data_IF_486643074987
#
_entry.id   IF_486643074987
#
_cell.length_a   1.000
_cell.length_b   1.000
_cell.length_c   1.000
_cell.angle_alpha   90.00
_cell.angle_beta   90.00
_cell.angle_gamma   90.00
#
_symmetry.space_group_name_H-M   'P 1'
#
loop_
_entity.id
_entity.type
_entity.pdbx_description
1 polymer ?
#
# COMPACT_ATOMS: atom_id res chain seq x y z
N UNK A 1 5.83 34.75 2.77
CA UNK A 1 6.24 34.00 4.12
C UNK A 1 6.78 32.60 4.07
N UNK A 2 8.38 32.40 4.12
CA UNK A 2 8.78 30.77 4.25
C UNK A 2 8.00 30.23 5.63
N UNK A 3 8.16 28.99 4.97
CA UNK A 3 7.60 27.92 6.58
C UNK A 3 8.77 27.20 6.27
N UNK A 4 9.16 26.75 7.63
CA UNK A 4 10.36 26.03 8.31
C UNK A 4 9.79 24.39 8.40
N UNK A 5 10.45 23.47 7.26
CA UNK A 5 10.14 22.06 7.41
C UNK A 5 8.75 21.69 6.77
N UNK A 6 8.87 22.23 5.28
CA UNK A 6 7.89 22.46 4.74
C UNK A 6 7.76 20.98 4.15
N UNK A 7 8.74 20.10 3.51
CA UNK A 7 8.46 19.11 2.96
C UNK A 7 7.32 18.05 4.49
N UNK A 8 7.51 18.03 5.31
CA UNK A 8 6.69 17.70 6.19
C UNK A 8 5.07 17.84 5.82
N UNK A 9 4.99 19.10 5.76
CA UNK A 9 3.40 19.32 5.63
C UNK A 9 2.85 18.33 3.92
N UNK A 10 4.00 18.34 3.02
CA UNK A 10 4.00 17.53 2.07
C UNK A 10 3.47 15.74 2.33
N UNK A 11 4.33 15.60 3.75
CA UNK A 11 3.75 14.35 3.81
C UNK A 11 2.38 14.25 4.52
N UNK A 12 2.18 14.99 5.45
CA UNK A 12 0.53 15.34 5.37
C UNK A 12 -0.17 14.91 5.12
N UNK A 13 -0.11 15.55 3.75
CA UNK A 13 -0.95 16.01 2.90
C UNK A 13 -0.59 13.82 1.60
N UNK A 14 0.23 13.31 2.07
CA UNK A 14 -0.04 12.20 1.51
C UNK A 14 -0.44 11.42 2.22
N UNK A 15 -0.35 11.75 3.65
CA UNK A 15 -0.50 10.67 4.74
C UNK A 15 -2.73 10.82 4.76
N UNK A 16 -2.86 12.18 4.48
CA UNK A 16 -4.23 12.13 5.18
C UNK A 16 -4.90 11.59 3.28
N UNK A 17 -3.94 11.68 2.40
CA UNK A 17 -4.79 10.91 1.11
C UNK A 17 -5.00 9.75 1.45
N UNK A 18 -3.61 9.04 1.43
CA UNK A 18 -3.94 7.92 1.48
C UNK A 18 -4.95 7.28 3.08
N UNK A 19 -5.25 8.11 4.51
CA UNK A 19 -6.49 7.68 4.92
C UNK A 19 -7.67 7.49 4.45
N UNK A 20 -8.12 8.83 3.45
CA UNK A 20 -9.16 9.20 2.67
C UNK A 20 -9.55 7.22 1.70
N UNK A 21 -7.97 7.56 0.84
CA UNK A 21 -8.29 6.45 0.07
C UNK A 21 -8.47 4.64 0.99
N UNK A 22 -7.93 4.73 1.52
CA UNK A 22 -7.96 2.80 2.60
C UNK A 22 -9.59 3.54 3.00
N UNK A 23 -9.83 4.76 3.99
CA UNK A 23 -11.40 5.02 4.31
C UNK A 23 -12.54 4.42 3.00
N UNK A 24 -12.18 4.60 2.36
CA UNK A 24 -13.28 4.67 0.88
C UNK A 24 -13.07 3.06 0.11
N UNK A 25 -12.52 2.55 0.38
CA UNK A 25 -12.19 1.49 0.13
C UNK A 25 -12.90 0.27 1.11
N UNK A 26 -13.05 0.67 2.40
CA UNK A 26 -13.58 -0.43 3.72
C UNK A 26 -14.61 -0.12 3.51
N UNK A 27 -15.93 1.07 3.21
CA UNK A 27 -17.02 1.27 3.38
C UNK A 27 -17.87 0.04 2.80
N UNK A 28 -17.78 -0.01 1.64
CA UNK A 28 -18.47 -1.31 1.16
C UNK A 28 -18.67 -2.58 1.92
N UNK A 29 -17.53 -2.85 2.52
CA UNK A 29 -17.32 -4.60 2.97
C UNK A 29 -18.20 -4.38 4.80
N UNK A 30 -18.16 -2.93 5.17
CA UNK A 30 -18.77 -2.07 6.47
C UNK A 30 -20.53 -2.26 5.93
N UNK A 31 -20.58 -2.20 5.22
CA UNK A 31 -21.81 -1.97 4.56
C UNK A 31 -22.90 -2.66 3.80
N UNK A 32 -21.96 -4.05 3.78
CA UNK A 32 -21.71 -5.40 2.79
C UNK A 32 -23.73 -5.84 3.59
N UNK A 33 -23.94 -6.11 4.85
CA UNK A 33 -24.96 -6.94 5.69
C UNK A 33 -25.96 -5.84 5.61
N UNK A 34 -26.23 -4.53 5.25
CA UNK A 34 -27.09 -3.93 5.05
C UNK A 34 -27.59 -4.35 3.51
N UNK A 35 -26.56 -3.49 2.51
CA UNK A 35 -26.83 -4.17 1.21
C UNK A 35 -27.49 -5.28 0.47
N UNK A 36 -26.52 -6.28 1.29
CA UNK A 36 -27.49 -7.50 1.24
C UNK A 36 -28.60 -7.82 1.73
N UNK A 37 -29.07 -7.22 2.50
CA UNK A 37 -30.98 -7.07 2.80
C UNK A 37 -31.40 -6.76 1.92
N UNK A 38 -30.59 -5.27 1.29
CA UNK A 38 -31.79 -4.48 0.19
C UNK A 38 -31.86 -4.81 -0.79
N UNK A 39 -30.44 -4.76 -1.36
CA UNK A 39 -30.29 -5.70 -2.87
C UNK A 39 -30.44 -7.34 -3.28
N UNK A 40 -30.97 -7.91 -1.82
CA UNK A 40 -30.90 -9.67 -1.92
C UNK A 40 -29.27 -10.03 -2.85
N UNK A 41 -28.38 -9.64 -2.61
CA UNK A 41 -27.42 -9.93 -2.98
C UNK A 41 -27.15 -11.28 -2.45
N UNK A 42 -26.09 -12.28 -3.22
CA UNK A 42 -25.49 -13.37 -2.73
C UNK A 42 -24.13 -13.31 -2.44
N UNK A 43 -23.46 -14.29 -1.61
CA UNK A 43 -21.93 -13.87 -1.04
C UNK A 43 -21.45 -13.50 -2.40
N UNK A 44 -21.82 -14.55 -3.26
CA UNK A 44 -21.29 -14.26 -5.11
C UNK A 44 -21.27 -13.50 -5.17
N UNK A 45 -22.46 -12.51 -5.68
CA UNK A 45 -22.46 -10.98 -6.11
C UNK A 45 -21.43 -9.97 -5.28
N UNK A 46 -21.42 -10.41 -3.99
CA UNK A 46 -20.33 -9.23 -3.69
C UNK A 46 -19.06 -9.60 -3.72
N UNK A 47 -18.64 -10.85 -3.53
CA UNK A 47 -17.18 -11.55 -4.34
C UNK A 47 -16.72 -10.99 -5.67
N UNK A 48 -18.05 -10.86 -6.77
CA UNK A 48 -17.91 -10.45 -8.38
C UNK A 48 -17.42 -8.60 -7.90
N UNK A 49 -18.46 -7.98 -7.11
CA UNK A 49 -18.11 -6.61 -6.80
C UNK A 49 -16.81 -5.92 -6.34
N UNK A 50 -16.07 -7.41 -5.18
CA UNK A 50 -14.80 -6.98 -4.61
C UNK A 50 -13.67 -7.37 -5.96
N UNK A 51 -13.89 -8.31 -6.80
CA UNK A 51 -13.00 -8.93 -8.17
C UNK A 51 -12.94 -7.67 -8.89
N UNK A 52 -13.99 -7.17 -9.26
CA UNK A 52 -14.13 -5.81 -10.16
C UNK A 52 -13.63 -4.93 -9.81
N UNK A 53 -13.22 -4.81 -8.47
CA UNK A 53 -12.52 -3.85 -8.07
C UNK A 53 -11.10 -3.62 -8.07
N UNK A 54 -10.49 -5.02 -7.47
CA UNK A 54 -8.87 -5.26 -7.81
C UNK A 54 -8.60 -5.88 -8.78
N UNK A 55 -9.57 -6.23 -10.07
CA UNK A 55 -8.92 -6.27 -11.32
C UNK A 55 -8.74 -4.94 -11.97
N UNK A 56 -10.26 -4.01 -11.90
CA UNK A 56 -9.29 -2.65 -12.31
C UNK A 56 -8.32 -2.15 -11.49
N UNK A 57 -7.57 -2.43 -10.18
CA UNK A 57 -7.14 -1.28 -9.64
C UNK A 57 -5.47 -2.30 -10.04
N UNK A 58 -5.36 -3.25 -10.52
CA UNK A 58 -4.27 -3.79 -11.11
C UNK A 58 -3.97 -2.94 -12.53
N UNK A 59 -5.05 -2.83 -13.18
CA UNK A 59 -4.63 -2.38 -14.21
C UNK A 59 -4.61 -0.50 -14.36
N UNK A 60 -5.55 -0.29 -13.25
CA UNK A 60 -5.09 1.19 -12.62
C UNK A 60 -3.75 1.51 -12.67
N UNK A 61 -3.41 0.79 -12.03
CA UNK A 61 -1.39 0.62 -11.54
C UNK A 61 -0.59 1.03 -12.29
N UNK A 62 -0.74 0.27 -13.61
CA UNK A 62 -0.08 0.57 -14.63
C UNK A 62 -0.57 2.16 -15.72
N UNK A 63 -1.59 2.09 -15.43
CA UNK A 63 -2.40 3.04 -16.28
C UNK A 63 -1.62 4.27 -15.56
N UNK A 64 -1.98 5.10 -14.32
CA UNK A 64 -1.81 6.07 -13.69
C UNK A 64 -0.58 6.19 -13.43
N UNK A 65 0.53 4.79 -13.12
CA UNK A 65 2.05 4.91 -12.76
C UNK A 65 2.59 6.19 -14.11
N UNK A 66 2.35 5.48 -15.51
CA UNK A 66 2.70 6.15 -16.63
C UNK A 66 1.99 7.73 -16.90
N UNK A 67 0.43 7.94 -16.48
CA UNK A 67 0.03 8.77 -16.27
C UNK A 67 0.72 9.56 -15.84
N UNK A 68 0.91 9.65 -14.28
CA UNK A 68 1.63 10.72 -13.32
C UNK A 68 2.82 10.99 -13.92
N UNK A 69 3.51 9.90 -14.50
CA UNK A 69 5.16 10.30 -14.90
C UNK A 69 5.13 11.27 -15.87
N UNK A 70 4.13 11.26 -16.94
CA UNK A 70 3.50 11.83 -18.35
C UNK A 70 3.37 13.43 -18.03
N UNK A 71 2.34 13.60 -17.15
CA UNK A 71 1.85 15.11 -16.97
C UNK A 71 2.19 15.37 -15.61
N UNK A 72 3.21 14.85 -14.35
CA UNK A 72 3.51 15.14 -13.42
C UNK A 72 2.88 15.05 -12.31
N UNK A 73 3.35 15.34 -11.16
CA UNK A 73 2.96 14.42 -9.55
C UNK A 73 1.36 15.92 -9.22
N UNK A 74 1.40 17.02 -9.64
CA UNK A 74 0.75 18.00 -9.44
C UNK A 74 -0.85 17.54 -9.99
N UNK A 75 -0.78 17.72 -11.41
CA UNK A 75 -2.13 17.09 -12.39
C UNK A 75 -2.43 15.88 -12.05
N UNK A 76 -1.17 14.89 -12.40
CA UNK A 76 -1.81 13.40 -12.28
C UNK A 76 -2.57 12.91 -10.86
N UNK A 77 -1.75 13.88 -9.51
CA UNK A 77 -2.63 13.09 -8.33
C UNK A 77 -3.95 13.73 -8.14
N UNK A 78 -3.76 15.19 -8.84
CA UNK A 78 -5.51 15.64 -8.70
C UNK A 78 -6.32 14.79 -9.53
N UNK A 79 -6.15 14.45 -10.81
CA UNK A 79 -7.06 13.67 -11.39
C UNK A 79 -7.35 12.13 -10.73
N UNK A 80 -6.30 11.52 -10.32
CA UNK A 80 -6.35 10.28 -9.55
C UNK A 80 -7.56 10.69 -8.15
N UNK A 81 -7.58 11.81 -7.84
CA UNK A 81 -8.54 11.68 -6.47
C UNK A 81 -9.75 12.82 -7.28
N UNK A 82 -9.66 13.29 -8.10
CA UNK A 82 -11.11 13.41 -8.80
C UNK A 82 -11.83 12.11 -9.33
N UNK A 83 -11.03 11.68 -9.72
CA UNK A 83 -11.24 10.32 -10.03
C UNK A 83 -12.18 9.32 -9.38
N UNK A 84 -11.40 9.09 -8.77
CA UNK A 84 -11.77 8.29 -7.19
C UNK A 84 -12.88 9.10 -6.38
N UNK A 85 -13.01 10.15 -5.93
CA UNK A 85 -14.16 10.94 -5.52
C UNK A 85 -14.84 10.76 -5.80
N UNK A 86 -15.10 10.77 -7.32
CA UNK A 86 -16.55 10.66 -8.36
C UNK A 86 -17.06 9.56 -8.17
N UNK A 87 -15.87 8.26 -8.28
CA UNK A 87 -16.36 6.91 -8.28
C UNK A 87 -16.66 6.49 -6.87
N UNK A 88 -16.37 7.01 -5.73
CA UNK A 88 -16.96 6.83 -4.22
C UNK A 88 -18.22 7.35 -4.21
N UNK A 89 -18.31 8.70 -4.70
CA UNK A 89 -19.87 9.02 -4.50
C UNK A 89 -20.88 8.47 -5.32
N UNK A 90 -20.63 7.90 -6.76
CA UNK A 90 -21.43 7.44 -7.62
C UNK A 90 -21.73 5.64 -6.90
N UNK A 91 -21.41 5.14 -5.76
CA UNK A 91 -21.68 3.95 -5.21
C UNK A 91 -23.18 3.89 -4.32
N UNK A 92 -23.71 5.11 -4.17
CA UNK A 92 -24.44 5.99 -3.40
C UNK A 92 -25.70 5.79 -4.31
N UNK A 93 -25.86 6.02 -6.10
CA UNK A 93 -26.66 5.98 -6.75
C UNK A 93 -26.89 4.42 -7.27
N UNK A 94 -26.06 3.22 -6.91
CA UNK A 94 -26.08 2.17 -7.35
C UNK A 94 -27.42 1.34 -6.73
N UNK A 95 -28.21 0.59 -7.91
CA UNK A 95 -29.28 0.22 -7.07
C UNK A 95 -29.23 -1.71 -7.90
N UNK A 96 -27.82 -2.18 -8.00
CA UNK A 96 -27.82 -3.65 -8.06
C UNK A 96 -26.30 -3.78 -7.80
N UNK A 97 -26.10 -5.39 -7.64
CA UNK A 97 -24.84 -5.59 -7.94
C UNK A 97 -23.67 -5.24 -8.71
N UNK A 98 -24.99 -5.05 -10.12
CA UNK A 98 -23.85 -5.04 -11.23
C UNK A 98 -23.19 -3.29 -11.42
N UNK A 99 -24.66 -2.46 -11.02
CA UNK A 99 -24.16 -1.05 -10.56
C UNK A 99 -23.11 -0.89 -9.44
N UNK A 100 -23.59 -1.51 -8.47
CA UNK A 100 -21.99 -1.64 -7.50
C UNK A 100 -20.70 -2.04 -8.16
N UNK A 101 -20.87 -3.01 -9.04
CA UNK A 101 -19.34 -3.69 -9.31
C UNK A 101 -19.28 -2.17 -10.49
N UNK A 102 -20.03 -1.79 -11.05
CA UNK A 102 -19.36 -1.02 -12.30
C UNK A 102 -18.81 0.40 -11.67
N UNK A 103 -18.97 0.93 -10.78
CA UNK A 103 -18.54 2.14 -9.46
C UNK A 103 -17.31 1.61 -8.68
N UNK A 104 -17.21 0.20 -8.52
CA UNK A 104 -16.52 0.05 -8.20
C UNK A 104 -15.27 -0.21 -8.98
N UNK A 105 -15.16 -0.65 -10.43
CA UNK A 105 -14.06 -0.92 -11.35
C UNK A 105 -13.68 0.78 -11.24
N UNK A 106 -14.60 1.61 -11.68
CA UNK A 106 -14.21 2.96 -11.77
C UNK A 106 -13.31 3.87 -10.31
N UNK A 107 -13.71 3.27 -9.15
CA UNK A 107 -13.21 3.60 -8.17
C UNK A 107 -11.69 2.84 -7.88
N UNK A 108 -11.46 1.92 -8.31
CA UNK A 108 -10.48 0.68 -8.38
C UNK A 108 -9.50 1.81 -9.35
N UNK A 109 -9.63 1.57 -10.37
CA UNK A 109 -8.93 2.80 -11.42
C UNK A 109 -8.60 3.63 -11.08
N UNK A 110 -8.99 4.68 -10.06
CA UNK A 110 -8.89 6.37 -9.32
C UNK A 110 -8.14 5.70 -8.42
N UNK A 111 -8.18 5.10 -7.33
CA UNK A 111 -7.50 4.99 -6.43
C UNK A 111 -6.03 4.33 -6.58
N UNK A 112 -5.89 3.22 -7.66
CA UNK A 112 -4.45 3.09 -8.18
C UNK A 112 -3.26 3.83 -8.20
N UNK A 113 -3.67 5.28 -8.52
CA UNK A 113 -3.02 6.63 -9.13
C UNK A 113 -2.53 6.97 -7.39
N UNK A 114 -2.80 6.48 -6.67
CA UNK A 114 -2.29 7.22 -4.86
C UNK A 114 -0.92 6.63 -4.32
N UNK A 115 -0.51 5.46 -4.76
CA UNK A 115 0.63 5.15 -4.32
C UNK A 115 2.07 5.88 -5.62
N UNK A 116 1.53 5.44 -6.63
CA UNK A 116 2.51 6.38 -7.75
C UNK A 116 2.82 7.42 -7.81
N UNK A 117 1.85 8.29 -7.01
CA UNK A 117 1.64 9.70 -6.68
C UNK A 117 2.35 9.98 -5.25
N UNK A 118 2.22 9.60 -4.19
CA UNK A 118 2.66 9.71 -3.44
C UNK A 118 4.09 9.18 -3.33
N UNK A 119 4.79 8.28 -3.92
CA UNK A 119 6.30 7.77 -3.89
C UNK A 119 7.11 8.49 -4.61
N UNK A 120 6.39 9.16 -5.65
CA UNK A 120 6.76 10.05 -6.78
C UNK A 120 7.11 11.53 -5.82
N UNK A 121 5.83 11.92 -5.35
CA UNK A 121 5.82 13.04 -4.45
C UNK A 121 7.32 13.33 -3.56
N UNK A 122 7.44 12.12 -2.63
CA UNK A 122 7.95 11.53 -1.50
C UNK A 122 9.52 11.70 -2.55
N UNK A 123 9.99 10.99 -3.77
CA UNK A 123 11.63 11.28 -4.35
C UNK A 123 11.58 12.87 -5.27
N UNK A 124 10.81 13.65 -4.97
CA UNK A 124 10.83 14.63 -5.71
C UNK A 124 10.71 15.73 -4.27
N UNK A 125 10.44 15.70 -3.42
CA UNK A 125 10.52 16.23 -1.67
C UNK A 125 11.89 15.93 -0.95
N UNK A 126 12.13 14.93 -0.93
CA UNK A 126 12.79 14.56 0.31
C UNK A 126 14.48 13.90 -0.49
N UNK A 127 15.22 14.34 0.74
CA UNK A 127 16.56 13.61 0.21
C UNK A 127 16.14 12.24 0.37
N UNK A 128 17.42 11.28 0.30
CA UNK A 128 17.52 9.51 0.28
C UNK A 128 17.35 9.28 1.72
N UNK A 129 18.36 9.79 2.37
CA UNK A 129 18.32 9.37 3.73
C UNK A 129 16.70 10.00 4.46
N UNK A 130 16.03 10.41 4.48
CA UNK A 130 14.51 10.84 4.95
C UNK A 130 13.58 10.44 3.97
N UNK A 131 13.52 9.75 2.78
CA UNK A 131 12.98 8.77 1.72
C UNK A 131 11.29 7.71 2.73
N UNK A 132 12.92 7.24 2.80
CA UNK A 132 12.36 5.80 3.97
C UNK A 132 11.03 6.31 4.84
N UNK A 133 11.68 7.19 5.84
CA UNK A 133 10.69 7.59 7.15
C UNK A 133 9.38 8.12 6.39
N UNK A 134 9.11 9.47 5.29
CA UNK A 134 8.51 10.25 4.70
C UNK A 134 7.45 8.76 4.29
N UNK A 135 8.47 7.79 3.71
CA UNK A 135 7.50 6.70 2.96
C UNK A 135 6.79 6.09 3.78
N UNK A 136 7.65 5.27 5.13
CA UNK A 136 6.74 4.76 6.19
C UNK A 136 5.19 5.68 6.67
N UNK A 137 5.55 6.79 6.84
CA UNK A 137 4.20 7.98 7.39
C UNK A 137 3.34 7.84 6.55
N UNK A 138 3.37 8.07 5.22
CA UNK A 138 2.43 7.91 4.27
C UNK A 138 1.56 6.66 4.14
N UNK A 139 2.28 5.94 4.35
CA UNK A 139 1.83 4.49 4.20
C UNK A 139 0.92 4.16 5.66
N UNK A 140 1.52 4.53 6.60
CA UNK A 140 0.57 4.25 8.28
C UNK A 140 -0.58 4.94 7.70
N UNK A 141 -1.04 5.80 7.08
CA UNK A 141 -2.04 6.25 6.76
C UNK A 141 -2.82 5.19 5.80
N UNK A 142 -2.55 4.18 5.46
CA UNK A 142 -3.59 2.72 5.45
C UNK A 142 -4.75 2.38 6.51
N UNK A 143 -3.68 2.43 7.70
CA UNK A 143 -4.18 1.51 8.74
C UNK A 143 -5.10 2.60 9.62
N UNK A 144 -4.44 3.51 9.26
CA UNK A 144 -5.74 4.65 10.16
C UNK A 144 -6.73 5.00 9.10
N UNK A 145 -6.59 4.89 7.89
CA UNK A 145 -8.17 4.89 6.84
C UNK A 145 -9.15 3.62 7.13
N UNK A 146 -8.44 2.50 7.68
CA UNK A 146 -9.52 1.46 8.18
C UNK A 146 -10.49 1.74 9.30
N UNK A 147 -9.48 2.48 10.53
CA UNK A 147 -9.88 2.55 12.06
C UNK A 147 -10.36 3.44 12.00
N UNK A 148 -10.52 4.92 10.84
CA UNK A 148 -11.58 5.90 10.73
C UNK A 148 -12.72 5.64 10.38
N UNK A 149 -12.61 4.21 9.42
CA UNK A 149 -14.27 3.53 8.49
C UNK A 149 -14.92 3.02 9.43
N UNK A 150 -14.42 2.72 10.69
CA UNK A 150 -14.61 1.74 11.43
C UNK A 150 -15.83 2.62 12.63
N UNK A 151 -14.90 3.58 12.44
CA UNK A 151 -16.20 4.81 13.68
C UNK A 151 -17.05 5.76 12.65
N UNK A 152 -16.42 6.15 11.58
CA UNK A 152 -17.56 7.56 10.63
C UNK A 152 -18.66 6.99 9.71
N UNK A 153 -18.07 5.27 9.30
CA UNK A 153 -19.29 4.83 8.97
C UNK A 153 -20.74 4.42 9.09
N UNK A 154 -20.30 3.47 10.47
CA UNK A 154 -21.67 3.26 11.42
C UNK A 154 -21.93 4.47 11.90
N UNK A 155 -21.66 5.52 12.38
CA UNK A 155 -21.84 7.01 12.89
C UNK A 155 -22.95 7.60 12.07
N UNK A 156 -22.25 8.10 10.24
CA UNK A 156 -22.83 8.07 8.99
C UNK A 156 -24.33 7.50 8.70
N UNK A 157 -24.02 6.39 8.74
CA UNK A 157 -25.29 5.19 8.58
C UNK A 157 -26.19 6.07 9.49
N UNK A 158 -26.40 5.46 10.79
CA UNK A 158 -27.08 5.49 11.65
C UNK A 158 -27.78 6.91 11.66
N UNK A 159 -27.22 8.00 11.43
CA UNK A 159 -28.00 9.57 11.25
C UNK A 159 -28.70 9.37 9.88
N UNK A 160 -28.12 9.42 8.59
CA UNK A 160 -28.46 9.70 7.58
C UNK A 160 -28.69 8.40 6.57
N UNK A 161 -27.98 7.77 6.72
CA UNK A 161 -28.58 6.28 5.76
C UNK A 161 -26.86 5.53 4.88
N UNK A 162 -27.07 4.63 4.15
CA UNK A 162 -26.15 4.12 3.49
C UNK A 162 -25.49 4.73 1.93
N UNK A 163 -26.36 5.74 1.64
CA UNK A 163 -26.28 6.48 0.55
C UNK A 163 -25.39 7.62 0.77
N UNK A 164 -25.43 7.98 1.68
CA UNK A 164 -25.11 9.22 2.66
C UNK A 164 -23.27 8.91 3.12
N UNK A 165 -23.29 7.32 3.01
CA UNK A 165 -21.61 7.15 4.00
C UNK A 165 -21.14 7.24 2.73
N UNK A 166 -21.31 6.90 1.53
CA UNK A 166 -21.00 6.96 -0.13
C UNK A 166 -20.62 8.47 -0.69
N UNK A 167 -21.81 8.90 -0.24
CA UNK A 167 -21.81 10.44 -0.85
C UNK A 167 -20.72 11.67 0.49
N UNK A 168 -20.60 10.83 1.41
CA UNK A 168 -19.91 12.31 2.41
C UNK A 168 -18.35 11.61 2.37
N UNK A 169 -17.59 10.29 2.30
CA UNK A 169 -16.49 9.99 2.80
C UNK A 169 -16.20 10.20 0.39
N UNK A 170 -16.47 9.87 -0.16
CA UNK A 170 -16.34 10.44 -1.79
C UNK A 170 -15.69 11.86 -1.37
N UNK A 171 -16.59 13.04 -0.84
CA UNK A 171 -16.66 14.35 -0.28
C UNK A 171 -15.24 14.29 0.01
N UNK A 172 -14.83 13.87 0.94
CA UNK A 172 -13.43 13.84 1.42
C UNK A 172 -11.82 14.51 0.64
N UNK A 173 -12.03 13.76 -0.45
CA UNK A 173 -11.05 13.74 -1.32
C UNK A 173 -11.57 14.68 -2.08
N UNK A 174 -12.53 15.88 -2.63
CA UNK A 174 -12.39 17.11 -2.97
C UNK A 174 -12.27 18.52 -2.19
N UNK A 175 -12.76 18.15 -0.30
CA UNK A 175 -11.66 18.47 0.67
C UNK A 175 -9.99 18.71 0.35
N UNK A 176 -9.98 17.34 0.50
CA UNK A 176 -8.66 17.32 0.53
C UNK A 176 -7.78 17.47 -0.93
N UNK A 177 -8.23 17.49 -1.65
CA UNK A 177 -7.56 18.29 -3.21
C UNK A 177 -7.70 20.00 -3.09
N UNK A 178 -8.70 20.83 -2.32
CA UNK A 178 -8.13 21.78 -2.40
C UNK A 178 -7.11 22.33 -1.16
N UNK A 179 -6.71 21.57 -0.57
CA UNK A 179 -5.32 21.81 0.70
C UNK A 179 -4.60 21.32 -0.44
N UNK A 180 -4.70 20.24 -1.78
CA UNK A 180 -3.32 20.36 -2.34
C UNK A 180 -3.15 20.93 -3.37
N UNK A 181 -4.27 21.53 -3.95
CA UNK A 181 -4.02 22.67 -4.73
C UNK A 181 -3.44 23.87 -4.47
N UNK A 182 -3.53 24.20 -3.46
CA UNK A 182 -2.82 24.99 -2.16
C UNK A 182 -1.60 25.18 -2.13
N UNK A 183 -1.29 23.91 -1.31
CA UNK A 183 0.12 23.74 -0.63
C UNK A 183 1.10 22.93 -1.70
N UNK A 184 0.67 22.20 -2.51
CA UNK A 184 1.77 21.46 -3.40
C UNK A 184 1.80 22.08 -4.45
N UNK A 185 3.20 22.35 -4.74
CA UNK A 185 4.25 22.82 -6.12
C UNK A 185 5.52 21.39 -6.05
N UNK A 186 6.20 21.53 -7.29
CA UNK A 186 7.16 20.82 -7.34
C UNK A 186 8.40 22.31 -6.19
N UNK A 187 9.25 21.40 -5.79
CA UNK A 187 9.82 22.46 -4.73
C UNK A 187 10.75 23.75 -5.33
N UNK A 188 11.32 23.12 -6.98
CA UNK A 188 12.10 24.62 -7.79
C UNK A 188 11.14 25.60 -7.59
N UNK A 189 9.39 25.47 -8.00
CA UNK A 189 8.45 26.54 -8.00
C UNK A 189 8.02 26.81 -6.67
N UNK A 190 8.19 25.85 -5.61
CA UNK A 190 7.28 26.29 -3.90
C UNK A 190 8.15 27.63 -3.55
N UNK A 191 7.05 28.66 -3.43
CA UNK A 191 7.27 29.89 -3.24
C UNK A 191 7.51 30.01 -1.62
N UNK A 192 6.73 29.08 -0.78
CA UNK A 192 6.93 28.88 0.59
C UNK A 192 8.09 28.53 1.33
N UNK A 193 9.02 27.45 0.23
CA UNK A 193 10.01 26.85 0.54
C UNK A 193 11.05 27.70 0.86
N UNK A 194 12.00 27.49 2.20
CA UNK A 194 13.19 28.33 1.85
C UNK A 194 14.02 27.64 0.99
N UNK A 195 15.03 28.95 1.09
CA UNK A 195 16.63 28.67 0.28
C UNK A 195 17.24 27.64 0.77
N UNK A 196 17.61 27.66 2.21
CA UNK A 196 18.36 26.41 2.67
C UNK A 196 17.38 25.10 3.01
N UNK A 197 15.94 25.11 3.12
CA UNK A 197 15.29 24.14 2.71
C UNK A 197 15.76 23.29 1.00
N UNK A 198 15.24 24.40 0.56
CA UNK A 198 15.47 23.76 -0.85
C UNK A 198 17.33 23.36 -1.36
N UNK A 199 18.05 23.75 -0.69
CA UNK A 199 19.57 23.42 -0.75
C UNK A 199 19.38 21.95 -0.07
N UNK A 200 18.88 21.87 1.01
CA UNK A 200 19.09 20.39 1.59
C UNK A 200 18.19 19.32 0.57
N UNK A 201 17.21 19.73 0.74
CA UNK A 201 16.35 18.48 -0.51
C UNK A 201 16.98 18.09 -2.08
N UNK A 202 17.73 19.61 -2.24
CA UNK A 202 17.95 18.73 -3.99
C UNK A 202 19.69 18.44 -3.25
N UNK A 203 20.41 18.70 -2.51
CA UNK A 203 21.70 18.57 -2.27
C UNK A 203 21.89 16.97 -1.88
N UNK A 204 20.78 16.30 -1.33
CA UNK A 204 20.85 15.04 -0.90
C UNK A 204 20.12 14.24 -2.08
N UNK A 205 19.61 14.62 -3.10
CA UNK A 205 19.33 14.23 -4.36
C UNK A 205 20.56 13.79 -5.20
N UNK A 206 19.77 13.03 -6.43
CA UNK A 206 20.82 13.00 -7.46
C UNK A 206 20.43 14.08 -8.44
N UNK A 207 22.00 14.54 -8.95
CA UNK A 207 21.79 15.12 -9.94
C UNK A 207 20.26 15.15 -11.38
N UNK A 208 19.65 16.08 -11.25
CA UNK A 208 18.76 16.21 -12.27
C UNK A 208 19.30 16.29 -13.78
N UNK A 209 19.09 15.66 -14.64
CA UNK A 209 18.83 16.19 -16.01
C UNK A 209 18.03 16.80 -16.67
N UNK A 210 18.54 17.76 -17.15
CA UNK A 210 17.71 19.19 -17.43
C UNK A 210 16.28 18.50 -18.41
N UNK A 211 16.65 17.11 -19.02
CA UNK A 211 16.17 16.81 -20.00
C UNK A 211 14.62 16.17 -19.74
N UNK A 212 13.27 16.65 -20.06
CA UNK A 212 11.95 16.50 -20.38
C UNK A 212 12.04 15.27 -21.01
N UNK A 213 12.99 13.69 -21.20
CA UNK A 213 13.10 12.79 -22.01
C UNK A 213 11.38 12.20 -21.86
N UNK A 214 10.97 11.77 -22.75
CA UNK A 214 9.51 10.85 -23.14
C UNK A 214 10.46 9.55 -22.27
N UNK A 215 10.01 8.66 -21.44
CA UNK A 215 10.13 7.69 -20.93
C UNK A 215 9.30 6.50 -21.82
N UNK A 216 9.92 5.21 -22.23
CA UNK A 216 9.06 4.54 -22.88
C UNK A 216 9.37 2.97 -21.45
N UNK A 217 7.99 3.36 -21.34
CA UNK A 217 7.57 2.60 -20.19
C UNK A 217 7.92 1.19 -20.04
N UNK A 218 7.06 0.63 -21.61
CA UNK A 218 7.97 -0.45 -21.61
C UNK A 218 9.40 -1.27 -21.54
N UNK A 219 10.28 -0.08 -21.91
CA UNK A 219 12.15 -0.68 -21.49
C UNK A 219 11.83 -0.53 -19.94
N UNK A 220 11.11 -0.35 -18.88
CA UNK A 220 11.10 -0.63 -17.57
C UNK A 220 11.12 -2.76 -17.54
N UNK A 221 10.28 -2.68 -18.39
CA UNK A 221 10.21 -4.15 -18.30
C UNK A 221 11.78 -4.91 -18.63
N UNK A 222 12.39 -4.39 -19.34
CA UNK A 222 13.87 -4.55 -19.50
C UNK A 222 15.30 -4.63 -18.32
N UNK A 223 14.80 -4.01 -17.23
CA UNK A 223 15.92 -3.48 -16.14
C UNK A 223 15.88 -4.45 -14.98
N UNK A 224 16.40 -4.68 -14.94
CA UNK A 224 16.74 -5.76 -13.43
C UNK A 224 16.16 -5.10 -12.15
N UNK A 225 16.18 -3.79 -12.07
CA UNK A 225 15.52 -3.17 -11.17
C UNK A 225 14.19 -3.29 -11.03
N UNK A 226 13.64 -3.46 -12.03
CA UNK A 226 11.93 -3.27 -12.06
C UNK A 226 11.35 -4.86 -11.67
N UNK A 227 12.44 -5.82 -12.03
CA UNK A 227 11.48 -7.49 -11.43
C UNK A 227 12.70 -7.39 -9.89
N UNK A 228 13.23 -6.46 -9.40
CA UNK A 228 13.51 -6.69 -8.23
C UNK A 228 12.16 -5.66 -7.46
N UNK A 229 10.98 -5.31 -7.82
CA UNK A 229 10.17 -4.45 -7.35
C UNK A 229 9.36 -4.98 -7.94
N UNK A 230 8.93 -5.82 -8.87
CA UNK A 230 7.73 -6.94 -9.80
C UNK A 230 8.30 -8.09 -7.99
N UNK A 231 9.25 -8.31 -7.87
CA UNK A 231 9.70 -9.84 -6.89
C UNK A 231 9.26 -8.94 -5.44
N UNK A 232 9.82 -8.59 -5.11
CA UNK A 232 9.62 -7.33 -3.71
C UNK A 232 8.20 -6.78 -3.07
N UNK A 233 7.34 -6.96 -4.79
CA UNK A 233 5.88 -6.84 -4.11
C UNK A 233 4.65 -7.87 -4.30
N UNK A 234 5.09 -8.66 -5.93
CA UNK A 234 4.21 -9.84 -6.01
C UNK A 234 4.47 -11.23 -5.15
N UNK A 235 5.50 -11.36 -4.88
CA UNK A 235 5.51 -12.48 -3.96
C UNK A 235 5.56 -11.97 -2.30
N UNK A 236 5.19 -10.60 -1.82
CA UNK A 236 5.08 -10.14 -0.70
C UNK A 236 3.95 -9.65 -0.82
N UNK A 237 3.41 -8.86 -0.89
CA UNK A 237 1.50 -8.49 -1.15
C UNK A 237 0.38 -9.31 -0.99
N UNK A 238 0.66 -10.50 -1.72
CA UNK A 238 0.08 -11.91 -1.44
C UNK A 238 -0.40 -12.69 -0.19
N UNK A 239 0.98 -12.07 0.23
CA UNK A 239 0.84 -12.82 1.90
C UNK A 239 0.15 -11.86 3.00
N UNK A 240 0.19 -10.50 2.74
CA UNK A 240 -0.86 -9.64 3.81
C UNK A 240 -2.19 -9.72 3.13
N UNK A 241 -2.45 -9.95 2.08
CA UNK A 241 -4.20 -10.85 1.50
C UNK A 241 -4.11 -11.62 2.61
N UNK A 242 -3.35 -12.76 2.68
CA UNK A 242 -3.92 -13.87 3.39
C UNK A 242 -4.12 -13.50 5.28
N UNK A 243 -2.64 -12.10 5.66
CA UNK A 243 -2.82 -11.84 7.02
C UNK A 243 -4.64 -11.24 7.09
N UNK A 244 -4.84 -10.72 6.22
CA UNK A 244 -5.83 -9.58 6.15
C UNK A 244 -7.53 -10.77 6.19
N UNK A 245 -7.36 -11.76 4.88
CA UNK A 245 -8.79 -12.30 5.34
C UNK A 245 -8.90 -13.64 6.23
N UNK A 246 -7.74 -14.21 6.25
CA UNK A 246 -7.78 -15.36 7.04
C UNK A 246 -6.84 -15.75 8.73
N UNK A 247 -6.88 -14.40 8.93
CA UNK A 247 -6.32 -14.33 10.20
C UNK A 247 -8.03 -14.60 11.48
N UNK A 248 -8.56 -13.62 11.06
CA UNK A 248 -9.59 -14.05 12.09
C UNK A 248 -9.91 -15.75 12.25
N UNK A 249 -10.21 -16.05 10.55
CA UNK A 249 -11.07 -17.56 10.84
C UNK A 249 -9.38 -18.37 11.42
N UNK A 250 -8.28 -17.83 11.59
CA UNK A 250 -7.29 -19.04 12.07
C UNK A 250 -8.07 -18.94 13.39
N UNK A 251 -7.73 -17.34 14.32
CA UNK A 251 -7.84 -17.13 15.61
C UNK A 251 -9.53 -17.92 16.46
N UNK A 252 -10.33 -17.99 15.09
CA UNK A 252 -11.76 -18.69 15.68
C UNK A 252 -11.72 -20.07 15.99
N UNK A 253 -10.79 -20.46 14.66
CA UNK A 253 -10.73 -22.16 14.45
C UNK A 253 -10.06 -22.76 15.50
N UNK A 254 -8.75 -21.96 15.81
CA UNK A 254 -7.46 -23.07 16.67
C UNK A 254 -7.79 -22.04 18.09
N UNK A 255 -8.08 -21.01 18.12
CA UNK A 255 -8.38 -20.36 19.99
C UNK A 255 -9.50 -20.27 19.89
N UNK A 256 -10.76 -20.51 19.55
CA UNK A 256 -11.97 -20.32 19.63
C UNK A 256 -12.66 -18.75 19.79
N UNK A 257 -12.04 -17.95 19.46
CA UNK A 257 -12.42 -16.60 19.40
C UNK A 257 -13.42 -15.83 18.72
N UNK A 258 -14.35 -15.84 19.74
CA UNK A 258 -15.69 -15.33 19.24
C UNK A 258 -15.74 -14.12 18.37
N UNK A 259 -15.27 -14.13 17.00
CA UNK A 259 -15.76 -12.38 16.52
C UNK A 259 -16.90 -12.13 16.36
N UNK A 260 -17.77 -12.32 17.21
CA UNK A 260 -18.92 -11.64 16.88
C UNK A 260 -18.87 -10.23 17.84
N UNK A 261 -18.08 -10.44 18.86
CA UNK A 261 -17.57 -9.09 19.94
C UNK A 261 -16.25 -8.88 19.37
N UNK A 262 -15.70 -7.05 19.81
CA UNK A 262 -14.75 -6.57 19.46
C UNK A 262 -13.38 -7.41 19.80
N UNK A 263 -12.12 -7.59 19.13
CA UNK A 263 -11.50 -8.61 19.64
C UNK A 263 -9.74 -7.82 19.14
N UNK A 264 -9.96 -7.85 20.96
CA UNK A 264 -8.56 -7.12 21.05
C UNK A 264 -7.34 -7.63 20.85
N UNK A 265 -7.53 -9.00 20.60
CA UNK A 265 -5.95 -9.86 19.51
C UNK A 265 -6.37 -9.16 17.82
N UNK A 266 -6.93 -9.22 17.65
CA UNK A 266 -6.89 -8.64 16.05
C UNK A 266 -6.87 -7.20 15.81
N UNK A 267 -7.32 -6.53 17.01
CA UNK A 267 -6.94 -4.70 16.94
C UNK A 267 -5.68 -4.64 17.17
N UNK A 268 -4.55 -5.63 18.20
CA UNK A 268 -3.42 -5.27 18.43
C UNK A 268 -2.71 -5.80 16.99
N UNK A 269 -2.74 -6.69 16.35
CA UNK A 269 -2.35 -7.43 15.01
C UNK A 269 -2.30 -6.01 13.83
N UNK A 270 -3.32 -5.46 13.97
CA UNK A 270 -3.75 -4.73 13.03
C UNK A 270 -2.70 -3.19 13.12
N UNK A 271 -2.95 -2.70 14.82
CA UNK A 271 -2.38 -1.75 14.98
C UNK A 271 -0.77 -2.07 14.95
N UNK A 272 0.07 -3.04 14.97
CA UNK A 272 1.10 -3.58 14.62
C UNK A 272 1.50 -2.93 13.63
N UNK A 273 0.90 -3.04 12.03
CA UNK A 273 0.96 -2.86 11.08
C UNK A 273 1.85 -0.93 10.95
N UNK A 274 1.26 -0.16 11.67
CA UNK A 274 1.47 1.45 11.70
C UNK A 274 3.02 1.27 12.27
N UNK A 275 3.11 0.81 13.50
CA UNK A 275 4.89 0.51 13.83
C UNK A 275 5.17 0.10 12.67
N UNK A 276 5.18 -0.86 11.83
CA UNK A 276 6.44 -1.51 11.01
C UNK A 276 6.05 -0.50 9.96
N UNK A 277 5.29 0.16 9.72
CA UNK A 277 5.16 1.37 8.72
C UNK A 277 6.40 2.32 9.19
N UNK A 278 5.79 2.42 10.03
CA UNK A 278 6.77 4.18 10.26
C UNK A 278 8.56 3.34 10.54
N UNK A 279 8.38 2.38 11.41
CA UNK A 279 9.64 2.02 12.16
C UNK A 279 10.62 1.27 11.22
N UNK A 280 10.33 0.26 10.28
CA UNK A 280 10.88 -0.16 9.08
C UNK A 280 11.46 1.07 7.96
N UNK A 281 10.62 2.37 7.81
CA UNK A 281 10.88 3.69 6.96
C UNK A 281 11.90 4.27 7.91
N UNK A 282 12.04 4.47 9.36
CA UNK A 282 12.69 4.92 9.67
C UNK A 282 14.54 4.36 10.05
N UNK A 283 14.50 2.88 10.13
CA UNK A 283 15.57 2.25 10.11
C UNK A 283 16.10 2.62 8.96
N UNK A 284 15.60 2.34 7.80
CA UNK A 284 17.03 2.57 7.03
C UNK A 284 17.28 3.99 6.80
N UNK A 285 16.78 4.56 7.22
CA UNK A 285 16.65 6.34 7.02
C UNK A 285 17.70 6.50 8.17
N UNK A 286 17.91 5.68 8.95
CA UNK A 286 18.70 6.28 10.29
C UNK A 286 20.17 5.30 9.64
N UNK A 287 20.02 4.35 9.36
CA UNK A 287 21.37 4.03 8.46
C UNK A 287 22.10 4.95 7.78
N UNK A 288 21.12 5.13 6.28
CA UNK A 288 21.69 6.24 5.51
C UNK A 288 22.56 7.88 6.06
N UNK A 289 21.85 7.76 7.18
CA UNK A 289 22.02 9.26 8.14
C UNK A 289 23.22 9.00 8.82
N UNK A 290 23.72 7.40 9.02
CA UNK A 290 24.72 7.31 9.81
C UNK A 290 26.06 6.90 8.77
N UNK A 291 25.67 7.28 7.32
CA UNK A 291 27.02 7.52 6.17
C UNK A 291 27.02 5.84 5.17
N UNK A 292 25.86 5.05 5.64
CA UNK A 292 25.53 3.89 5.14
C UNK A 292 24.83 4.23 3.49
N UNK A 293 25.93 3.06 2.65
CA UNK A 293 25.68 3.35 0.96
C UNK A 293 24.39 3.64 1.15
N UNK A 294 23.16 3.84 0.60
CA UNK A 294 21.40 4.06 0.43
C UNK A 294 20.87 2.44 0.08
N UNK A 295 21.33 2.41 -0.86
CA UNK A 295 21.03 0.89 -1.75
C UNK A 295 21.73 -0.64 -0.27
N UNK A 296 22.61 -0.44 0.05
CA UNK A 296 23.58 -1.31 0.69
C UNK A 296 22.39 -0.62 2.47
N UNK A 297 22.12 -0.26 2.76
CA UNK A 297 20.93 0.38 4.04
C UNK A 297 19.67 -0.07 4.01
N UNK A 298 19.20 0.06 2.37
CA UNK A 298 17.86 -0.58 2.20
C UNK A 298 17.73 -1.80 2.19
N UNK A 299 19.01 -2.72 1.57
CA UNK A 299 19.03 -4.26 1.53
C UNK A 299 19.43 -4.81 2.67
N UNK A 300 19.72 -4.14 4.20
CA UNK A 300 20.15 -4.46 5.00
C UNK A 300 19.09 -4.53 6.02
N UNK A 301 18.67 -3.64 5.87
CA UNK A 301 16.93 -3.72 6.59
C UNK A 301 16.12 -4.82 5.76
N UNK A 302 16.16 -4.90 4.64
CA UNK A 302 15.04 -5.93 4.12
C UNK A 302 15.45 -7.30 4.35
N UNK A 303 17.05 -7.66 4.30
CA UNK A 303 17.51 -8.97 5.21
C UNK A 303 17.01 -9.42 6.83
N UNK A 304 17.02 -8.12 7.58
CA UNK A 304 16.65 -8.03 8.40
C UNK A 304 15.05 -8.33 9.07
N UNK A 305 14.54 -7.94 8.35
CA UNK A 305 13.12 -7.97 8.26
C UNK A 305 12.82 -9.67 7.57
N UNK A 306 13.49 -9.99 6.82
CA UNK A 306 12.73 -11.14 6.24
C UNK A 306 13.36 -12.22 7.19
N UNK A 307 14.58 -11.92 8.21
CA UNK A 307 14.65 -12.78 9.26
C UNK A 307 13.94 -12.69 9.93
N UNK A 308 13.35 -11.51 10.36
CA UNK A 308 12.30 -11.41 11.70
C UNK A 308 10.86 -12.57 11.13
N UNK A 309 10.76 -11.74 9.95
CA UNK A 309 9.29 -12.68 8.88
C UNK A 309 9.50 -14.31 9.61
N UNK A 310 10.51 -14.94 9.61
CA UNK A 310 10.47 -16.39 9.90
C UNK A 310 10.00 -16.76 11.22
N UNK A 311 9.96 -15.22 12.09
CA UNK A 311 9.62 -16.32 13.34
C UNK A 311 7.87 -16.34 13.19
N UNK A 312 6.75 -15.87 12.13
CA UNK A 312 6.03 -16.51 12.34
C UNK A 312 5.51 -17.96 12.14
N UNK A 313 6.89 -18.85 11.47
CA UNK A 313 6.28 -20.12 11.81
C UNK A 313 6.56 -20.45 13.30
N UNK A 314 6.86 -20.26 14.31
CA UNK A 314 6.51 -20.36 15.43
C UNK A 314 5.50 -20.04 16.06
N UNK A 315 4.06 -19.33 15.38
CA UNK A 315 2.44 -19.12 15.57
C UNK A 315 2.47 -20.75 15.93
N UNK A 316 2.46 -21.61 14.88
CA UNK A 316 2.26 -23.01 14.91
C UNK A 316 2.29 -23.66 15.69
N UNK A 317 2.65 -23.70 16.91
CA UNK A 317 3.51 -24.03 18.34
C UNK A 317 2.95 -23.71 19.56
N UNK A 318 2.48 -22.07 19.55
CA UNK A 318 1.80 -21.35 20.44
C UNK A 318 0.47 -22.39 20.47
N UNK A 319 0.30 -22.34 21.83
CA UNK A 319 -0.64 -22.47 22.65
C UNK A 319 -1.22 -22.33 23.53
N UNK A 320 -0.90 -20.51 23.74
CA UNK A 320 -1.61 -19.13 24.55
C UNK A 320 -1.46 -18.41 23.10
N UNK A 321 -3.07 -18.05 23.13
CA UNK A 321 -3.68 -17.06 22.18
C UNK A 321 -2.50 -15.26 22.30
N UNK A 322 -1.91 -14.89 23.09
CA UNK A 322 -1.02 -13.94 23.47
C UNK A 322 0.20 -13.89 23.00
N UNK A 323 0.29 -15.63 23.07
CA UNK A 323 2.00 -15.74 21.93
C UNK A 323 1.94 -15.88 20.25
N UNK A 324 0.45 -16.19 20.35
CA UNK A 324 0.27 -16.11 18.81
C UNK A 324 -0.10 -14.69 18.33
N UNK A 325 -0.74 -13.81 19.19
CA UNK A 325 -1.10 -12.49 18.98
C UNK A 325 0.28 -11.71 18.45
N UNK A 326 1.29 -11.73 19.51
CA UNK A 326 2.84 -11.17 19.20
C UNK A 326 3.43 -11.68 18.02
N UNK A 327 3.37 -12.76 17.71
CA UNK A 327 4.27 -13.58 16.92
C UNK A 327 3.44 -13.10 15.44
N UNK A 328 2.26 -12.99 15.35
CA UNK A 328 1.54 -12.49 14.30
C UNK A 328 1.87 -11.04 13.95
N UNK A 329 1.62 -9.65 15.23
CA UNK A 329 2.09 -8.72 15.38
C UNK A 329 3.23 -8.49 14.85
N UNK A 330 3.93 -9.32 14.97
CA UNK A 330 5.50 -8.84 14.42
C UNK A 330 5.99 -9.60 12.95
N UNK A 331 5.03 -10.34 12.58
CA UNK A 331 4.78 -10.65 10.88
C UNK A 331 4.47 -9.59 10.08
N UNK A 332 3.01 -8.93 10.76
CA UNK A 332 2.06 -8.10 10.26
C UNK A 332 2.71 -6.59 10.24
N UNK A 333 4.07 -6.22 11.29
CA UNK A 333 4.51 -5.49 11.26
C UNK A 333 5.79 -5.44 10.19
N UNK A 334 6.34 -6.35 10.33
CA UNK A 334 7.44 -6.34 9.18
C UNK A 334 7.49 -6.48 8.01
N UNK A 335 5.67 -7.17 7.91
CA UNK A 335 5.34 -7.18 6.36
C UNK A 335 5.06 -5.88 5.82
N UNK A 336 4.55 -4.59 6.86
CA UNK A 336 4.55 -3.33 6.17
C UNK A 336 6.04 -2.74 6.17
N UNK A 337 7.22 -3.04 6.89
CA UNK A 337 8.22 -2.45 7.13
C UNK A 337 8.78 -2.98 5.88
N UNK A 338 8.57 -4.00 5.25
CA UNK A 338 9.55 -4.67 4.19
C UNK A 338 8.72 -3.39 2.92
N UNK A 339 7.40 -3.58 2.68
CA UNK A 339 6.83 -2.69 1.99
C UNK A 339 6.72 -1.31 1.65
N UNK A 340 6.78 -0.85 2.85
CA UNK A 340 7.62 0.45 2.73
C UNK A 340 9.22 0.89 2.08
N UNK A 341 9.88 0.19 2.44
CA UNK A 341 11.42 -0.08 1.79
C UNK A 341 11.20 -0.48 0.39
N UNK A 342 10.51 -1.15 0.20
CA UNK A 342 10.61 -1.77 -1.22
C UNK A 342 9.74 -0.33 -2.26
N UNK A 343 8.96 0.23 -1.71
CA UNK A 343 8.29 1.43 -2.03
C UNK A 343 9.67 2.72 -2.53
N UNK A 344 10.44 2.61 -1.80
CA UNK A 344 11.61 3.62 -0.97
C UNK A 344 12.09 2.97 -2.42
N UNK A 345 13.03 2.06 -2.06
CA UNK A 345 14.05 1.50 -3.02
C UNK A 345 13.69 1.98 -4.35
N UNK A 346 12.39 1.64 -4.72
CA UNK A 346 11.63 2.17 -6.20
C UNK A 346 12.17 4.31 -6.36
N UNK A 347 12.01 4.35 -5.54
CA UNK A 347 12.43 6.06 -5.30
C UNK A 347 13.50 6.36 -5.72
N UNK A 348 14.41 5.20 -5.21
CA UNK A 348 16.18 5.53 -4.92
C UNK A 348 16.90 4.81 -6.07
N UNK A 349 16.04 3.87 -6.86
CA UNK A 349 16.71 3.19 -7.71
C UNK A 349 16.24 3.89 -9.57
N UNK A 350 15.18 5.05 -9.37
CA UNK A 350 14.58 5.48 -10.78
C UNK A 350 14.65 6.38 -10.70
N UNK A 351 14.91 7.43 -11.64
CA UNK A 351 15.05 9.18 -11.59
C UNK A 351 13.42 9.38 -11.74
N UNK A 352 13.21 10.52 -11.18
CA UNK A 352 12.10 10.96 -11.25
C UNK A 352 11.02 10.64 -11.63
N UNK A 353 11.49 10.82 -13.34
CA UNK A 353 10.56 10.95 -14.50
C UNK A 353 10.12 9.30 -15.41
N UNK A 354 10.34 8.32 -13.73
CA UNK A 354 10.06 7.02 -14.36
C UNK A 354 9.42 6.51 -12.67
N UNK A 355 9.69 7.25 -11.58
CA UNK A 355 9.14 6.79 -10.34
C UNK A 355 7.82 5.51 -10.67
N UNK A 356 6.84 6.47 -10.52
CA UNK A 356 5.30 6.67 -10.82
C UNK A 356 5.27 5.18 -11.47
N UNK A 357 5.87 5.20 -12.47
CA UNK A 357 6.00 3.54 -13.51
C UNK A 357 6.33 2.54 -12.69
N UNK A 358 7.36 2.68 -12.06
CA UNK A 358 8.20 1.51 -11.63
C UNK A 358 7.59 1.30 -10.18
N UNK A 359 6.86 2.12 -9.79
CA UNK A 359 5.88 1.99 -8.72
C UNK A 359 4.68 0.98 -8.98
N UNK A 360 3.95 1.81 -10.07
CA UNK A 360 2.63 0.74 -10.75
C UNK A 360 3.05 -0.40 -11.31
N UNK A 361 4.19 -0.31 -11.95
CA UNK A 361 4.21 -2.04 -12.42
C UNK A 361 4.36 -2.90 -11.03
N UNK A 362 5.11 -2.66 -9.50
CA UNK A 362 5.39 -3.67 -9.17
C UNK A 362 4.16 -3.57 -8.28
N UNK A 363 3.19 -2.60 -8.09
CA UNK A 363 1.74 -2.32 -7.55
C UNK A 363 1.22 -3.54 -8.05
N UNK A 364 1.00 -3.78 -9.32
CA UNK A 364 0.09 -4.60 -10.29
C UNK A 364 0.83 -6.05 -10.74
N UNK A 365 1.94 -6.22 -9.92
CA UNK A 365 2.43 -7.71 -9.84
C UNK A 365 1.86 -8.10 -8.19
N UNK A 366 2.26 -7.42 -7.30
CA UNK A 366 1.24 -7.87 -5.83
C UNK A 366 -0.14 -7.65 -6.28
N UNK A 367 -0.92 -6.83 -6.74
CA UNK A 367 -2.30 -6.63 -7.04
C UNK A 367 -2.64 -8.32 -7.61
N UNK A 368 -2.13 -8.86 -8.66
CA UNK A 368 -2.17 -10.21 -9.40
C UNK A 368 -1.76 -11.25 -8.53
N UNK A 369 -0.68 -10.71 -7.43
CA UNK A 369 -0.54 -12.25 -6.60
C UNK A 369 -1.61 -12.37 -5.41
N UNK A 370 -2.13 -11.04 -5.30
CA UNK A 370 -3.38 -11.43 -4.24
C UNK A 370 -4.79 -11.93 -5.12
N UNK A 371 -4.69 -11.76 -6.46
CA UNK A 371 -5.82 -12.55 -7.08
C UNK A 371 -5.75 -14.59 -6.93
N UNK A 372 -4.60 -14.57 -7.10
CA UNK A 372 -3.98 -15.84 -7.28
C UNK A 372 -3.98 -16.45 -5.86
N UNK A 373 -3.38 -16.37 -4.53
CA UNK A 373 -3.00 -16.66 -3.68
C UNK A 373 -3.60 -17.11 -2.39
N UNK A 374 -5.06 -15.98 -2.18
CA UNK A 374 -6.23 -16.67 -1.89
C UNK A 374 -6.73 -18.08 -2.63
N UNK A 375 -7.03 -17.99 -4.00
CA UNK A 375 -7.02 -19.13 -4.59
C UNK A 375 -6.48 -20.57 -3.70
N UNK A 376 -5.20 -20.18 -3.84
CA UNK A 376 -4.14 -21.68 -3.31
C UNK A 376 -4.66 -22.11 -1.90
N UNK A 377 -4.47 -20.64 -0.85
CA UNK A 377 -5.03 -20.83 0.65
C UNK A 377 -6.30 -21.10 0.94
N UNK A 378 -7.28 -20.97 -0.07
CA UNK A 378 -8.28 -21.91 0.01
C UNK A 378 -8.50 -23.29 -0.16
N UNK A 379 -7.97 -23.38 -1.46
CA UNK A 379 -7.51 -24.96 -1.92
C UNK A 379 -7.08 -25.70 -0.50
N UNK A 380 -5.33 -25.58 -0.05
CA UNK A 380 -4.68 -26.18 0.91
C UNK A 380 -5.82 -26.23 2.30
N UNK A 381 -6.38 -24.95 2.72
CA UNK A 381 -6.76 -25.14 3.99
C UNK A 381 -8.27 -26.24 3.95
N UNK A 382 -8.88 -26.09 2.58
CA UNK A 382 -9.86 -27.41 2.16
C UNK A 382 -9.32 -28.74 2.57
N UNK A 383 -8.73 -28.70 1.42
CA UNK A 383 -7.65 -30.34 1.53
C UNK A 383 -6.99 -30.40 3.33
N UNK A 384 -6.66 -29.52 3.86
CA UNK A 384 -6.70 -30.23 5.41
C UNK A 384 -7.76 -29.98 6.15
N UNK A 385 -8.72 -29.25 5.49
CA UNK A 385 -9.97 -29.44 6.61
C UNK A 385 -10.65 -30.77 6.71
N UNK A 386 -10.92 -31.36 5.36
CA UNK A 386 -11.37 -32.44 4.93
C UNK A 386 -10.92 -33.55 5.45
N UNK A 387 -9.06 -33.41 5.73
CA UNK A 387 -8.65 -34.38 6.93
C UNK A 387 -8.57 -34.66 8.09
N UNK A 388 -9.30 -33.49 8.15
CA UNK A 388 -9.81 -33.50 10.04
C UNK A 388 -8.24 -32.92 10.26
N UNK A 389 -7.47 -31.98 9.76
CA UNK A 389 -6.34 -31.21 10.33
C UNK A 389 -6.04 -29.88 10.17
N UNK A 390 -6.97 -29.04 10.67
CA UNK A 390 -6.55 -27.75 10.01
C UNK A 390 -5.64 -26.83 10.08
N UNK A 391 -5.18 -27.23 11.53
CA UNK A 391 -4.29 -26.34 11.91
C UNK A 391 -2.75 -26.75 11.08
N UNK A 392 -2.64 -28.18 10.69
CA UNK A 392 -1.43 -28.54 9.42
C UNK A 392 -1.98 -27.52 8.43
N UNK A 393 -2.83 -26.86 7.77
CA UNK A 393 -2.85 -26.21 7.13
C UNK A 393 -2.32 -25.02 7.02
N UNK A 394 -3.27 -24.70 8.42
CA UNK A 394 -2.27 -23.14 8.78
C UNK A 394 -0.78 -23.03 9.20
N UNK A 395 0.02 -24.17 9.35
CA UNK A 395 1.06 -24.55 9.79
C UNK A 395 1.93 -24.11 8.25
N UNK A 396 1.53 -24.91 7.21
CA UNK A 396 1.97 -24.71 6.31
C UNK A 396 2.09 -23.34 5.39
N UNK A 397 0.89 -22.43 5.30
CA UNK A 397 1.22 -21.12 5.07
C UNK A 397 1.72 -20.68 5.53
N UNK A 398 2.09 -20.34 7.37
CA UNK A 398 3.18 -19.87 8.26
C UNK A 398 4.39 -19.89 7.63
N UNK A 399 4.65 -21.53 7.17
CA UNK A 399 5.78 -21.90 6.71
C UNK A 399 6.44 -21.07 5.45
N UNK A 400 5.59 -21.30 4.34
CA UNK A 400 5.55 -20.73 3.42
C UNK A 400 5.60 -18.81 3.23
N UNK A 401 4.54 -18.54 4.25
CA UNK A 401 5.21 -16.68 4.53
C UNK A 401 6.32 -16.39 5.38
N UNK A 402 7.38 -17.49 6.14
CA UNK A 402 8.08 -17.29 7.02
C UNK A 402 9.49 -17.00 6.03
N UNK A 403 9.48 -18.40 4.84
CA UNK A 403 10.42 -18.42 3.62
C UNK A 403 9.82 -17.05 2.54
N UNK A 404 9.12 -17.23 2.47
CA UNK A 404 9.10 -15.99 1.05
C UNK A 404 9.71 -14.74 1.29
N UNK A 405 9.91 -14.47 1.87
CA UNK A 405 10.90 -12.99 2.18
C UNK A 405 12.05 -13.11 2.16
N UNK A 406 12.46 -14.34 2.52
CA UNK A 406 14.04 -14.92 2.31
C UNK A 406 14.53 -15.07 0.75
N UNK A 407 13.71 -15.39 -0.02
CA UNK A 407 13.48 -15.73 -1.49
C UNK A 407 13.85 -14.66 -2.10
N UNK A 408 12.40 -13.97 -1.57
CA UNK A 408 12.54 -12.24 -2.31
C UNK A 408 13.76 -11.69 -2.11
N UNK A 409 13.95 -11.84 -0.87
CA UNK A 409 15.36 -10.71 -0.42
C UNK A 409 16.44 -11.47 -1.62
N UNK A 410 16.57 -12.60 -1.50
CA UNK A 410 17.94 -13.08 -2.40
C UNK A 410 18.02 -12.67 -4.13
N UNK A 411 16.15 -12.61 -4.46
CA UNK A 411 16.57 -12.38 -6.08
C UNK A 411 16.31 -10.82 -6.24
N UNK A 412 15.69 -10.19 -5.16
CA UNK A 412 16.36 -8.57 -4.76
C UNK A 412 17.68 -7.99 -5.10
N UNK A 413 18.49 -9.00 -4.30
CA UNK A 413 19.94 -8.20 -3.99
C UNK A 413 20.62 -9.34 -4.96
N UNK A 414 20.09 -9.75 -6.48
CA UNK A 414 20.84 -10.83 -7.08
C UNK A 414 20.41 -9.93 -8.24
N UNK A 415 19.31 -9.45 -8.42
CA UNK A 415 19.19 -8.13 -9.12
C UNK A 415 19.62 -6.92 -9.20
N UNK A 416 19.91 -6.29 -8.00
CA UNK A 416 20.53 -4.93 -7.50
C UNK A 416 22.13 -5.13 -7.17
N UNK A 417 22.63 -6.38 -7.76
CA UNK A 417 24.29 -6.23 -7.14
C UNK A 417 25.04 -5.07 -7.52
N UNK A 418 24.69 -4.35 -8.67
CA UNK A 418 25.53 -3.05 -9.48
C UNK A 418 24.65 -2.24 -8.79
N UNK A 419 24.78 -1.14 -8.26
CA UNK A 419 24.32 -0.14 -7.26
C UNK A 419 24.61 1.17 -8.27
N UNK A 420 23.20 0.80 -9.26
CA UNK A 420 23.01 1.93 -10.48
C UNK A 420 21.83 2.21 -10.46
N UNK A 421 21.71 3.52 -10.69
CA UNK A 421 20.25 4.03 -10.34
C UNK A 421 20.57 4.20 -11.86
N UNK A 422 18.67 3.51 -12.26
CA UNK A 422 18.60 3.75 -14.20
C UNK A 422 18.92 4.87 -14.64
N UNK A 423 19.85 5.15 -15.34
CA UNK A 423 19.67 5.78 -16.40
C UNK A 423 18.89 6.15 -17.34
N UNK A 424 18.78 7.24 -17.40
CA UNK A 424 17.24 7.97 -18.18
C UNK A 424 17.73 7.42 -19.35
N UNK A 425 18.71 7.75 -20.17
CA UNK A 425 19.57 7.12 -21.79
C UNK A 425 18.66 5.54 -21.95
N UNK A 426 18.51 4.87 -21.00
CA UNK A 426 18.22 3.55 -20.92
C UNK A 426 16.83 3.31 -21.28
N UNK A 427 16.07 4.54 -21.04
CA UNK A 427 14.45 4.74 -20.66
C UNK A 427 13.85 4.95 -21.94
N UNK A 428 15.06 6.01 -23.10
CA UNK A 428 14.31 7.03 -23.97
C UNK A 428 14.24 5.61 -25.38
#
# INVERSE_FOLDING_TARGET
MTIKNYRWIIVLLLFTATTINYLDRQIIGLLKPILEIEFSWTETDFARIVIAFTAAYAVGLLVFGWFIDKVGTKVGYSVTIIWWSVAGMLHAFARSAFGFGVARVGLGLGEAGNYPAAVKTVAEWFPQKERGLATGLFNAGTSIGVVVALFLAPWILANYGWQEVFLITGALGFVWLIFWLIFYEIPAKQKRLSAQEYAYIVGGQEPETERKVAVKWLKLFTLPQTWALIVGKGLIDPIYWFFLFWLPSYFSSIFKLDLRKPSPELMIIYAATTLGSIGGGYLSSWLIKRGWPTLKARKTVLIVFAGLEVSIILAQFATDVWVAVGLISLAVAVHQAWATNVFTLASDLFPKQAVSSAVGIAGMAGAVGGIFFPMLVGSLLDTYKAAGNLAGGYNVLFTICGFTYLIAWIIIHLLTRKPKVVDIAQLV
#
